data_IF_234307003678
#
_entry.id   IF_234307003678
#
_cell.length_a   1.000
_cell.length_b   1.000
_cell.length_c   1.000
_cell.angle_alpha   90.00
_cell.angle_beta   90.00
_cell.angle_gamma   90.00
#
_symmetry.space_group_name_H-M   'P 1'
#
loop_
_entity.id
_entity.type
_entity.pdbx_description
1 polymer ?
#
# COMPACT_ATOMS: atom_id res chain seq x y z
N UNK A 1 -30.26 -30.85 -5.85
CA UNK A 1 -29.56 -29.42 -6.30
C UNK A 1 -30.69 -28.69 -5.77
N UNK A 2 -30.16 -28.14 -4.34
CA UNK A 2 -31.38 -27.46 -3.47
C UNK A 2 -30.97 -25.94 -3.23
N UNK A 3 -31.93 -25.45 -3.79
CA UNK A 3 -31.78 -23.54 -3.80
C UNK A 3 -31.24 -22.96 -2.63
N UNK A 4 -29.97 -22.45 -2.95
CA UNK A 4 -29.23 -21.85 -1.90
C UNK A 4 -30.28 -20.81 -1.40
N UNK A 5 -30.93 -20.76 -0.07
CA UNK A 5 -31.56 -19.59 0.23
C UNK A 5 -31.24 -18.18 0.55
N UNK A 6 -30.98 -17.36 0.25
CA UNK A 6 -30.24 -16.36 0.94
C UNK A 6 -30.33 -16.09 1.82
N UNK A 7 -30.76 -16.61 2.65
CA UNK A 7 -30.77 -16.19 4.34
C UNK A 7 -29.66 -17.65 4.64
N UNK A 8 -29.77 -18.89 3.94
CA UNK A 8 -28.50 -19.58 4.50
C UNK A 8 -27.19 -19.01 3.71
N UNK A 9 -27.15 -18.76 2.24
CA UNK A 9 -25.77 -17.48 2.42
C UNK A 9 -25.20 -16.59 3.13
N UNK A 10 -26.04 -15.79 3.61
CA UNK A 10 -25.76 -14.68 4.78
C UNK A 10 -25.16 -15.03 5.65
N UNK A 11 -25.87 -16.72 6.11
CA UNK A 11 -25.26 -17.21 7.82
C UNK A 11 -24.55 -17.76 7.07
N UNK A 12 -23.33 -18.43 6.06
CA UNK A 12 -22.15 -18.97 5.38
C UNK A 12 -21.31 -17.46 5.61
N UNK A 13 -21.45 -16.64 4.81
CA UNK A 13 -20.82 -15.72 4.59
C UNK A 13 -20.49 -14.40 6.55
N UNK A 14 -21.81 -14.73 7.16
CA UNK A 14 -21.38 -14.23 8.44
C UNK A 14 -19.91 -15.62 9.05
N UNK A 15 -20.45 -16.54 8.77
CA UNK A 15 -19.04 -17.70 9.35
C UNK A 15 -17.72 -17.07 8.74
N UNK A 16 -17.85 -16.95 7.56
CA UNK A 16 -16.57 -16.68 7.14
C UNK A 16 -15.86 -15.12 7.22
N UNK A 17 -16.66 -14.17 7.27
CA UNK A 17 -16.36 -13.21 7.88
C UNK A 17 -15.65 -12.95 9.19
N UNK A 18 -16.06 -13.99 10.07
CA UNK A 18 -15.87 -13.98 11.48
C UNK A 18 -14.12 -14.89 11.53
N UNK A 19 -14.53 -15.70 10.14
CA UNK A 19 -12.51 -16.14 10.55
C UNK A 19 -11.42 -14.87 9.86
N UNK A 20 -11.78 -13.36 9.47
CA UNK A 20 -11.31 -12.57 9.25
C UNK A 20 -10.42 -12.01 10.33
N UNK A 21 -9.44 -12.15 10.81
CA UNK A 21 -8.66 -11.13 11.77
C UNK A 21 -8.16 -10.25 11.20
N UNK A 22 -9.31 -9.49 11.74
CA UNK A 22 -8.38 -7.96 11.45
C UNK A 22 -7.47 -7.80 11.96
N UNK A 23 -6.38 -6.47 12.25
CA UNK A 23 -5.32 -6.27 12.46
C UNK A 23 -5.27 -5.38 14.02
N UNK A 24 -4.81 -5.63 14.80
CA UNK A 24 -5.22 -4.42 16.10
C UNK A 24 -4.73 -3.03 15.29
N UNK A 25 -5.20 -2.14 16.40
CA UNK A 25 -4.77 -0.49 15.79
C UNK A 25 -3.11 -0.35 16.18
N UNK A 26 -2.51 -1.42 16.54
CA UNK A 26 -0.99 -0.94 16.95
C UNK A 26 -0.38 -1.24 15.68
N UNK A 27 -0.65 -2.65 15.33
CA UNK A 27 -0.10 -2.77 14.06
C UNK A 27 -0.58 -2.34 13.09
N UNK A 28 -1.47 -1.88 12.82
CA UNK A 28 -1.72 -0.57 11.75
C UNK A 28 -0.94 0.78 11.28
N UNK A 29 -0.41 1.37 12.97
CA UNK A 29 -0.12 2.28 12.97
C UNK A 29 1.59 1.60 12.74
N UNK A 30 1.79 0.76 13.08
CA UNK A 30 3.61 0.23 12.98
C UNK A 30 3.62 -0.02 11.80
N UNK A 31 2.97 -0.32 10.66
CA UNK A 31 3.17 -1.01 9.36
C UNK A 31 3.29 0.85 8.63
N UNK A 32 2.20 1.66 9.14
CA UNK A 32 1.97 3.23 8.39
C UNK A 32 3.52 3.65 8.63
N UNK A 33 3.96 3.24 9.90
CA UNK A 33 5.14 4.40 10.44
C UNK A 33 6.24 3.32 9.31
N UNK A 34 6.34 2.06 9.40
CA UNK A 34 7.20 1.61 8.04
C UNK A 34 7.07 2.43 7.14
N UNK A 35 5.58 2.28 6.70
CA UNK A 35 6.23 3.22 4.89
C UNK A 35 6.24 3.98 4.97
N UNK A 36 5.93 5.29 5.70
CA UNK A 36 6.38 6.41 5.79
C UNK A 36 8.33 6.35 5.67
N UNK A 37 8.87 5.84 6.50
CA UNK A 37 10.29 5.54 6.63
C UNK A 37 10.94 5.13 5.29
N UNK A 38 10.56 4.37 4.51
CA UNK A 38 10.56 3.40 3.28
C UNK A 38 10.43 4.63 2.17
N UNK A 39 9.17 5.35 2.30
CA UNK A 39 8.94 6.34 1.29
C UNK A 39 9.76 7.71 1.56
N UNK A 40 9.93 7.79 2.53
CA UNK A 40 10.95 9.07 2.95
C UNK A 40 12.33 8.90 2.50
N UNK A 41 12.68 7.55 2.68
CA UNK A 41 14.12 7.17 2.47
C UNK A 41 14.32 7.04 0.23
N UNK A 42 13.36 7.06 -0.39
CA UNK A 42 12.99 6.54 -1.38
C UNK A 42 12.78 8.23 -2.28
N UNK A 43 11.98 9.00 -1.37
CA UNK A 43 11.36 10.38 -1.82
C UNK A 43 13.26 11.16 -2.30
N UNK A 44 14.22 10.95 -1.09
CA UNK A 44 15.80 11.47 -0.86
C UNK A 44 16.12 10.99 -1.72
N UNK A 45 16.33 9.51 -2.41
CA UNK A 45 17.10 9.28 -3.53
C UNK A 45 16.51 9.92 -4.85
N UNK A 46 14.91 9.75 -4.91
CA UNK A 46 14.59 10.07 -6.32
C UNK A 46 15.14 11.85 -6.64
N UNK A 47 14.58 12.60 -5.55
CA UNK A 47 15.45 13.70 -5.28
C UNK A 47 16.55 14.11 -6.27
N UNK A 48 17.39 13.43 -5.75
CA UNK A 48 18.63 13.47 -6.09
C UNK A 48 19.25 12.75 -7.34
N UNK A 49 18.24 11.94 -8.32
CA UNK A 49 18.46 10.86 -9.18
C UNK A 49 17.97 12.51 -10.31
N UNK A 50 16.85 13.00 -9.55
CA UNK A 50 15.97 14.45 -10.59
C UNK A 50 17.14 15.35 -10.81
N UNK A 51 17.78 15.79 -9.71
CA UNK A 51 18.96 17.11 -9.56
C UNK A 51 19.89 16.58 -10.81
N UNK A 52 20.14 15.00 -10.31
CA UNK A 52 21.46 14.40 -11.54
C UNK A 52 20.86 14.60 -12.86
N UNK A 53 19.69 13.71 -13.40
CA UNK A 53 19.42 13.61 -14.86
C UNK A 53 19.32 15.05 -15.27
N UNK A 54 18.55 16.40 -14.45
CA UNK A 54 18.20 17.81 -15.05
C UNK A 54 19.63 18.59 -15.19
N UNK A 55 20.33 17.76 -14.45
CA UNK A 55 22.04 18.29 -14.74
C UNK A 55 22.81 18.39 -16.19
N UNK A 56 22.01 16.80 -16.04
CA UNK A 56 22.85 16.56 -17.65
C UNK A 56 22.31 16.94 -18.88
N UNK A 57 20.69 17.25 -18.62
CA UNK A 57 19.89 17.20 -19.53
C UNK A 57 20.57 18.68 -19.89
N UNK A 58 20.18 19.73 -19.12
CA UNK A 58 21.02 21.17 -18.64
C UNK A 58 22.50 20.98 -19.71
N UNK A 59 23.10 20.64 -19.08
CA UNK A 59 24.62 20.56 -19.51
C UNK A 59 24.61 20.25 -21.18
N UNK A 60 23.39 19.30 -21.61
CA UNK A 60 23.92 18.63 -23.41
C UNK A 60 22.73 19.88 -23.79
N UNK A 61 22.01 20.41 -23.31
CA UNK A 61 21.13 21.38 -24.00
C UNK A 61 22.26 23.10 -24.16
N UNK A 62 22.46 22.91 -22.83
CA UNK A 62 23.41 24.62 -23.50
C UNK A 62 24.71 24.66 -24.31
N UNK A 63 25.11 23.41 -24.59
CA UNK A 63 26.12 23.19 -25.47
C UNK A 63 25.28 22.76 -26.91
#
# INVERSE_FOLDING_TARGET
>A
MGNTSPIQFFRQVKQEVKKVTWPSKKEVINATRMVIVVVAIASIFFFFVDMFFAAIVSAIFKY
#
